data_IF_785287177509
#
_entry.id   IF_785287177509
#
_cell.length_a   1.000
_cell.length_b   1.000
_cell.length_c   1.000
_cell.angle_alpha   90.00
_cell.angle_beta   90.00
_cell.angle_gamma   90.00
#
_symmetry.space_group_name_H-M   'P 1'
#
loop_
_entity.id
_entity.type
_entity.pdbx_description
1 polymer ?
#
# COMPACT_ATOMS: atom_id res chain seq x y z
N UNK A 1 2.74 13.07 7.21
CA UNK A 1 1.56 13.25 5.92
C UNK A 1 2.02 12.53 5.20
N UNK A 2 1.46 11.16 4.65
CA UNK A 2 1.71 9.96 3.94
C UNK A 2 0.47 10.31 3.35
N UNK A 3 0.15 10.12 1.63
CA UNK A 3 -0.94 9.86 0.71
C UNK A 3 -0.55 8.67 0.64
N UNK A 4 -1.77 7.95 -0.53
CA UNK A 4 -2.14 6.59 -1.37
C UNK A 4 -1.36 5.53 -0.42
N UNK A 5 -2.13 5.29 0.58
CA UNK A 5 -2.17 4.35 1.81
C UNK A 5 -2.38 3.41 0.95
N UNK A 6 -2.00 2.21 1.08
CA UNK A 6 -2.67 0.90 0.59
C UNK A 6 -2.44 -0.32 1.27
N UNK A 7 -3.16 -1.04 2.14
CA UNK A 7 -2.85 -2.31 2.42
C UNK A 7 -2.36 -3.48 1.79
N UNK A 8 -1.32 -3.74 1.57
CA UNK A 8 -1.08 -4.79 0.67
C UNK A 8 -1.18 -6.40 1.35
N UNK A 9 -1.04 -5.97 2.39
CA UNK A 9 -1.55 -7.39 3.03
C UNK A 9 -1.08 -7.94 4.34
N UNK A 10 -0.80 -9.00 5.00
CA UNK A 10 -0.09 -9.21 6.30
C UNK A 10 0.80 -10.00 6.48
N UNK A 11 2.34 -9.88 6.81
CA UNK A 11 3.32 -10.73 7.39
C UNK A 11 2.74 -12.22 7.93
N UNK A 12 3.32 -13.08 8.02
CA UNK A 12 3.60 -14.60 8.91
C UNK A 12 3.32 -14.56 10.07
N UNK A 13 3.52 -13.07 10.70
CA UNK A 13 3.32 -12.65 12.41
C UNK A 13 2.37 -11.42 12.17
N UNK A 14 1.11 -11.38 11.80
CA UNK A 14 0.17 -10.28 11.61
C UNK A 14 0.25 -9.11 11.27
N UNK A 15 1.69 -9.07 10.94
CA UNK A 15 1.80 -7.70 11.20
C UNK A 15 1.48 -7.18 9.67
N UNK A 16 0.64 -5.78 9.44
CA UNK A 16 0.08 -5.06 8.83
C UNK A 16 0.69 -4.29 7.76
N UNK A 17 0.94 -5.10 5.90
CA UNK A 17 1.77 -4.32 5.33
C UNK A 17 0.78 -3.30 4.28
N UNK A 18 1.81 -2.13 3.93
CA UNK A 18 0.85 -0.94 3.47
C UNK A 18 2.14 -0.33 2.67
N UNK A 19 1.63 0.05 1.39
CA UNK A 19 2.55 1.00 0.40
C UNK A 19 2.32 2.28 0.72
N UNK A 20 2.93 3.01 0.97
CA UNK A 20 2.37 4.44 0.88
C UNK A 20 3.72 5.05 0.42
N UNK A 21 3.24 6.69 -0.09
CA UNK A 21 3.83 7.78 -0.73
C UNK A 21 3.79 9.01 0.47
N UNK A 22 4.92 9.43 0.19
CA UNK A 22 5.37 11.01 0.87
C UNK A 22 4.65 11.82 0.30
N UNK A 23 3.66 12.92 0.75
CA UNK A 23 3.10 13.98 0.50
C UNK A 23 4.51 15.09 -0.17
N UNK A 24 5.45 15.02 -0.11
CA UNK A 24 6.82 15.67 -0.02
C UNK A 24 7.37 15.12 -1.63
N UNK A 25 6.31 14.17 -2.08
CA UNK A 25 7.27 13.79 -3.34
C UNK A 25 8.01 12.33 -3.08
N UNK A 26 8.93 11.50 -3.89
CA UNK A 26 9.24 10.66 -3.92
C UNK A 26 8.66 8.83 -4.23
N UNK A 27 9.41 8.10 -4.24
CA UNK A 27 9.50 6.98 -4.45
C UNK A 27 7.87 6.05 -3.89
N UNK A 28 7.55 5.39 -3.78
CA UNK A 28 6.86 4.03 -3.45
C UNK A 28 7.29 3.66 -2.57
N UNK A 29 6.66 3.55 -1.15
CA UNK A 29 7.43 3.14 0.11
C UNK A 29 6.61 1.71 -0.11
N UNK A 30 7.13 0.39 0.66
CA UNK A 30 6.28 -0.57 0.98
C UNK A 30 6.88 -0.70 2.69
N UNK A 31 5.95 -0.99 3.61
CA UNK A 31 6.25 -0.90 5.03
C UNK A 31 5.66 -1.06 5.64
N UNK A 32 5.73 -1.50 7.33
CA UNK A 32 4.53 -1.88 8.56
C UNK A 32 4.48 0.15 8.48
N UNK A 33 3.27 -0.05 9.75
CA UNK A 33 3.21 1.88 10.12
C UNK A 33 3.75 1.16 11.89
N UNK A 34 4.12 2.22 12.54
CA UNK A 34 4.60 2.10 13.46
C UNK A 34 3.76 2.20 14.49
N UNK A 35 2.54 2.83 14.36
CA UNK A 35 1.49 2.63 15.21
C UNK A 35 0.74 1.49 15.74
N UNK A 36 0.54 1.08 14.45
CA UNK A 36 -0.05 -0.65 14.37
C UNK A 36 1.13 -1.66 15.02
N UNK A 37 2.62 -1.60 15.12
CA UNK A 37 3.58 -2.34 15.50
C UNK A 37 3.17 -1.97 17.15
N UNK A 38 2.77 -0.82 17.77
CA UNK A 38 2.54 -0.22 19.09
C UNK A 38 1.81 -1.88 19.64
N UNK A 39 0.42 -1.94 19.36
CA UNK A 39 -0.45 -2.95 19.56
C UNK A 39 0.10 -4.75 19.23
N UNK A 40 0.87 -4.77 17.95
CA UNK A 40 1.32 -5.96 17.90
C UNK A 40 2.72 -6.74 18.35
N UNK A 41 3.80 -5.85 18.16
CA UNK A 41 5.20 -5.87 18.55
C UNK A 41 5.69 -4.39 18.90
N UNK A 42 5.38 -4.14 20.63
CA UNK A 42 5.75 -3.25 20.78
C UNK A 42 7.87 -3.18 20.58
N UNK A 43 8.01 -4.09 21.16
CA UNK A 43 9.60 -4.38 20.75
C UNK A 43 10.59 -4.45 19.57
N UNK A 44 9.80 -4.21 18.56
CA UNK A 44 9.91 -3.52 17.35
C UNK A 44 9.98 -2.32 16.91
N UNK A 45 9.21 -1.34 18.31
CA UNK A 45 9.22 -0.21 18.10
C UNK A 45 10.09 0.67 18.90
N UNK A 46 10.87 1.54 18.09
CA UNK A 46 11.83 2.57 18.65
C UNK A 46 11.33 3.28 19.17
N UNK A 47 10.98 4.22 20.36
CA UNK A 47 9.96 5.93 20.72
C UNK A 47 11.60 6.24 20.50
N UNK A 48 11.60 7.57 20.08
CA UNK A 48 12.53 8.83 19.93
C UNK A 48 12.04 9.72 20.73
N UNK A 49 12.97 10.30 21.21
CA UNK A 49 12.64 11.61 22.50
C UNK A 49 12.14 12.80 21.54
N UNK A 50 12.25 12.77 20.68
CA UNK A 50 11.63 13.89 19.77
C UNK A 50 9.83 13.32 18.80
N UNK A 51 9.20 12.50 19.20
CA UNK A 51 8.01 11.98 19.49
C UNK A 51 7.87 11.16 18.26
N UNK A 52 8.77 10.65 17.63
CA UNK A 52 8.52 10.09 16.32
C UNK A 52 8.83 8.31 16.93
N UNK A 53 7.99 7.38 16.19
CA UNK A 53 7.99 6.15 16.23
C UNK A 53 8.96 5.57 15.15
N UNK A 54 10.07 5.12 15.30
CA UNK A 54 10.73 4.53 14.42
C UNK A 54 10.91 2.74 14.17
N UNK A 55 10.42 2.21 13.14
CA UNK A 55 10.53 0.41 12.69
C UNK A 55 12.07 -0.17 13.11
N UNK A 56 12.53 -0.85 14.25
CA UNK A 56 13.24 -1.82 13.80
C UNK A 56 13.36 -3.10 12.67
N UNK A 57 13.50 -2.45 11.89
CA UNK A 57 12.91 -4.00 10.77
C UNK A 57 13.88 -5.30 10.50
N UNK A 58 15.08 -4.96 11.60
CA UNK A 58 16.13 -6.35 11.77
C UNK A 58 15.38 -7.08 12.87
N UNK A 59 14.41 -6.67 13.58
CA UNK A 59 13.36 -7.69 15.03
C UNK A 59 12.14 -7.83 14.26
N UNK A 60 12.19 -7.45 12.76
CA UNK A 60 10.68 -7.72 12.43
C UNK A 60 11.03 -8.71 10.72
N UNK A 61 10.17 -9.62 10.39
CA UNK A 61 9.57 -10.52 9.22
C UNK A 61 9.99 -9.51 7.72
N UNK A 62 9.94 -8.34 8.07
CA UNK A 62 9.15 -7.27 6.93
C UNK A 62 10.52 -6.31 6.42
N UNK A 63 10.87 -6.71 5.01
CA UNK A 63 11.72 -5.12 4.56
C UNK A 63 10.82 -4.04 4.28
N UNK A 64 11.75 -3.32 4.57
CA UNK A 64 11.55 -1.77 4.04
C UNK A 64 11.88 -1.19 2.47
N UNK A 65 10.58 -1.64 1.54
CA UNK A 65 11.09 -1.51 0.04
C UNK A 65 10.68 -0.31 -0.54
N UNK A 66 11.79 0.56 -0.96
CA UNK A 66 11.33 1.31 -1.70
C UNK A 66 11.56 1.25 -3.33
N UNK A 67 10.13 1.43 -4.03
CA UNK A 67 9.87 1.12 -5.03
C UNK A 67 10.47 2.65 -5.56
N UNK A 68 11.14 2.79 -6.35
CA UNK A 68 11.27 3.74 -7.78
C UNK A 68 10.72 4.19 -8.59
N UNK A 69 10.22 5.04 -8.68
CA UNK A 69 9.01 5.58 -9.54
C UNK A 69 9.45 5.77 -11.25
N UNK A 70 10.65 5.28 -11.74
CA UNK A 70 11.10 5.67 -12.77
C UNK A 70 9.92 5.15 -13.82
N UNK A 71 8.96 4.00 -13.73
CA UNK A 71 7.53 3.77 -14.83
C UNK A 71 6.74 3.30 -14.36
N UNK A 72 6.40 4.93 -13.18
CA UNK A 72 4.97 4.12 -12.66
C UNK A 72 3.45 5.53 -13.43
N UNK A 73 4.29 6.77 -14.34
CA UNK A 73 3.51 6.95 -14.76
C UNK A 73 2.68 6.94 -15.60
N UNK A 74 3.90 5.96 -16.40
CA UNK A 74 3.17 4.89 -17.66
C UNK A 74 2.13 3.65 -17.46
N UNK A 75 2.73 3.03 -16.09
CA UNK A 75 2.44 1.87 -15.63
C UNK A 75 0.91 1.80 -14.74
N UNK A 76 1.11 3.47 -14.22
CA UNK A 76 -0.62 3.52 -13.76
C UNK A 76 -1.40 3.67 -14.55
N UNK A 77 -1.07 4.87 -15.42
CA UNK A 77 -2.08 5.23 -16.73
C UNK A 77 -2.46 4.10 -17.47
N UNK A 78 -1.67 2.77 -18.10
CA UNK A 78 -1.91 1.74 -18.57
C UNK A 78 -2.92 0.98 -17.96
N UNK A 79 -2.59 0.72 -16.20
CA UNK A 79 -3.50 -0.48 -15.23
C UNK A 79 -4.82 0.55 -15.18
N UNK A 80 -4.92 1.81 -14.92
CA UNK A 80 -6.19 3.16 -15.14
C UNK A 80 -7.10 2.08 -16.32
N UNK A 81 -6.42 3.21 -18.04
CA UNK A 81 -6.78 2.53 -18.57
C UNK A 81 -7.03 1.19 -19.46
N UNK A 82 -6.50 0.18 -18.98
CA UNK A 82 -6.95 -1.01 -18.92
C UNK A 82 -8.26 -1.38 -18.04
N UNK A 83 -8.51 -1.45 -17.13
CA UNK A 83 -9.48 -1.15 -16.02
C UNK A 83 -10.34 -0.24 -16.46
N UNK A 84 -10.55 0.55 -17.32
CA UNK A 84 -11.89 1.45 -18.02
C UNK A 84 -12.08 0.59 -19.18
N UNK A 85 -11.53 0.45 -20.03
CA UNK A 85 -11.44 -0.43 -21.03
C UNK A 85 -12.11 -1.77 -20.92
N UNK A 86 -11.67 -2.54 -20.05
CA UNK A 86 -11.90 -3.58 -19.67
C UNK A 86 -13.74 -3.54 -19.09
N UNK A 87 -14.36 -2.47 -18.12
CA UNK A 87 -15.66 -2.35 -18.04
C UNK A 87 -16.31 -2.00 -19.22
N UNK A 88 -15.76 -1.09 -19.96
CA UNK A 88 -16.45 -0.94 -21.15
C UNK A 88 -17.41 -1.84 -22.23
N UNK A 89 -16.66 -3.60 -22.41
CA UNK A 89 -16.84 -4.36 -22.82
C UNK A 89 -17.89 -5.16 -22.59
N UNK A 90 -18.52 -5.21 -21.19
CA UNK A 90 -19.63 -5.82 -20.38
C UNK A 90 -20.73 -4.73 -19.97
N UNK A 91 -21.68 -4.19 -21.49
CA UNK A 91 -22.83 -4.70 -21.16
C UNK A 91 -23.02 -3.83 -22.51
N UNK A 92 -24.06 -4.60 -23.23
CA UNK A 92 -25.21 -4.41 -23.97
C UNK A 92 -26.65 -5.21 -22.86
N UNK A 93 -26.99 -4.51 -22.31
CA UNK A 93 -27.98 -4.91 -21.78
C UNK A 93 -29.37 -5.37 -22.78
N UNK A 94 -29.07 -7.26 -22.37
CA UNK A 94 -30.37 -7.92 -23.14
C UNK A 94 -31.30 -8.24 -22.06
N UNK A 95 -32.27 -7.45 -22.65
CA UNK A 95 -33.48 -7.25 -21.66
C UNK A 95 -34.40 -7.98 -22.68
N UNK A 96 -35.03 -9.28 -22.09
CA UNK A 96 -36.20 -9.88 -22.20
C UNK A 96 -36.48 -11.09 -22.41
N UNK A 97 -37.71 -12.41 -22.90
CA UNK A 97 -38.42 -12.01 -21.27
C UNK A 97 -38.53 -13.14 -20.88
N UNK A 98 -40.06 -12.83 -19.95
CA UNK A 98 -41.15 -14.21 -20.25
C UNK A 98 -41.71 -14.30 -18.70
N UNK A 99 -42.98 -13.48 -18.15
CA UNK A 99 -44.23 -14.53 -17.98
C UNK A 99 -45.36 -13.64 -18.34
#
# INVERSE_FOLDING_TARGET
MKTDIRRLGTSAHGIPIYAFRYIWGGPMFIGTMAQDLLAIRPDAVIATELGYYMVDYDKLDIAMISVSDDLSWLAAEAALAQAVKAARKRSPVSVQPAM
#
